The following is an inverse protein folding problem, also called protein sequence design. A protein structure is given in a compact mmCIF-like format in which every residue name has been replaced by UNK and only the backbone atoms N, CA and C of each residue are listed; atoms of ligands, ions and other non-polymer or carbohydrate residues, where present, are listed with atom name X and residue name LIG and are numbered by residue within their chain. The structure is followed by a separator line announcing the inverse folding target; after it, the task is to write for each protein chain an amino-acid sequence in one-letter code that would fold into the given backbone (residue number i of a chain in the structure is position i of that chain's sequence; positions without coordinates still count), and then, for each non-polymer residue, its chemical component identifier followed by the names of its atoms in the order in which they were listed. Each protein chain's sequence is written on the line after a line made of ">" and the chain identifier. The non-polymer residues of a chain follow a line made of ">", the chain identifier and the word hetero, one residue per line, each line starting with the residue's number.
data_IF_367304556598
#
_entry.id   IF_367304556598
#
_cell.length_a   1.000
_cell.length_b   1.000
_cell.length_c   1.000
_cell.angle_alpha   90.00
_cell.angle_beta   90.00
_cell.angle_gamma   90.00
#
_symmetry.space_group_name_H-M   'P 1'
#
loop_
_entity.id
_entity.type
_entity.pdbx_description
1 polymer ?
#
# COMPACT_ATOMS: atom_id res chain seq x y z
N UNK A 1 22.65 -22.16 -5.33
CA UNK A 1 22.58 -23.59 -5.96
C UNK A 1 21.86 -23.36 -7.25
N UNK A 2 20.31 -22.68 -7.23
CA UNK A 2 19.51 -22.76 -8.12
C UNK A 2 19.84 -21.92 -9.15
N UNK A 3 21.03 -20.94 -9.09
CA UNK A 3 21.17 -20.02 -10.29
C UNK A 3 22.49 -20.66 -11.14
N UNK A 4 22.98 -22.11 -10.78
CA UNK A 4 24.06 -22.45 -12.03
C UNK A 4 24.01 -23.18 -12.65
N UNK A 5 24.31 -23.31 -14.03
CA UNK A 5 23.98 -23.51 -15.38
C UNK A 5 23.57 -25.12 -14.99
N UNK A 6 22.62 -25.82 -15.31
CA UNK A 6 22.33 -27.26 -15.53
C UNK A 6 23.63 -28.35 -15.84
N UNK A 7 24.30 -28.65 -14.80
CA UNK A 7 25.50 -29.63 -15.25
C UNK A 7 24.71 -30.77 -15.63
N UNK A 8 25.49 -31.29 -16.62
CA UNK A 8 25.14 -32.83 -17.26
C UNK A 8 24.93 -34.00 -16.54
N UNK A 9 23.31 -34.48 -16.15
CA UNK A 9 22.93 -35.68 -15.41
C UNK A 9 22.65 -34.92 -13.89
N UNK A 10 23.07 -33.84 -13.38
CA UNK A 10 22.54 -33.10 -11.60
C UNK A 10 21.13 -33.21 -11.86
N UNK A 11 19.83 -33.67 -12.19
CA UNK A 11 18.90 -34.13 -12.11
C UNK A 11 19.00 -35.59 -11.45
N UNK A 12 19.47 -36.48 -12.46
CA UNK A 12 19.92 -38.06 -11.69
C UNK A 12 20.39 -38.26 -10.11
N UNK A 13 21.68 -37.28 -10.17
CA UNK A 13 22.73 -37.34 -8.91
C UNK A 13 21.73 -36.53 -8.27
N UNK A 14 20.83 -35.44 -8.12
CA UNK A 14 20.16 -35.24 -7.10
C UNK A 14 18.94 -36.36 -6.75
N UNK A 15 18.36 -36.50 -7.14
CA UNK A 15 17.16 -37.98 -7.14
C UNK A 15 18.03 -38.59 -6.42
N UNK A 16 19.17 -39.46 -6.68
CA UNK A 16 20.19 -40.55 -6.30
C UNK A 16 19.69 -40.03 -4.65
N UNK A 17 20.77 -39.32 -3.98
CA UNK A 17 21.17 -38.45 -3.38
C UNK A 17 19.68 -37.97 -2.16
N UNK A 18 19.07 -37.54 -2.45
CA UNK A 18 17.43 -37.53 -2.30
C UNK A 18 16.66 -38.72 -1.82
N UNK A 19 16.75 -40.00 -2.38
CA UNK A 19 16.34 -41.08 -2.07
C UNK A 19 17.53 -41.52 -1.12
N UNK A 20 18.37 -41.50 -1.02
CA UNK A 20 19.22 -42.03 0.11
C UNK A 20 19.12 -41.54 1.88
N UNK A 21 17.93 -40.55 1.37
CA UNK A 21 17.70 -39.44 2.77
C UNK A 21 16.36 -40.03 2.87
N UNK A 22 15.25 -40.61 2.19
CA UNK A 22 13.91 -41.27 2.01
C UNK A 22 13.59 -40.12 1.44
N UNK A 23 13.74 -39.04 0.76
CA UNK A 23 12.61 -38.20 -0.57
C UNK A 23 12.80 -38.74 -1.45
N UNK A 24 11.85 -38.94 -2.42
CA UNK A 24 11.39 -39.39 -3.32
C UNK A 24 11.29 -38.25 -4.53
N UNK A 25 12.00 -37.49 -5.01
CA UNK A 25 11.46 -36.93 -6.40
C UNK A 25 11.33 -37.13 -7.57
N UNK A 26 9.69 -37.21 -8.59
CA UNK A 26 9.92 -37.94 -9.38
C UNK A 26 10.29 -37.25 -10.90
N UNK A 27 10.74 -37.90 -11.90
CA UNK A 27 11.11 -37.52 -13.24
C UNK A 27 10.40 -36.52 -14.25
N UNK A 28 10.93 -35.48 -14.34
CA UNK A 28 10.02 -34.61 -15.38
C UNK A 28 9.84 -33.38 -14.89
N UNK A 29 8.95 -32.26 -16.25
CA UNK A 29 9.11 -31.04 -15.71
C UNK A 29 7.18 -30.94 -15.35
N UNK A 30 7.44 -31.07 -13.84
CA UNK A 30 6.42 -30.51 -13.38
C UNK A 30 5.99 -28.60 -13.36
N UNK A 31 5.47 -28.45 -13.70
CA UNK A 31 4.68 -26.61 -13.52
C UNK A 31 3.55 -26.59 -13.26
N UNK A 32 3.13 -26.51 -11.98
CA UNK A 32 1.86 -26.41 -11.18
C UNK A 32 1.62 -24.64 -11.47
N UNK A 33 2.27 -23.78 -11.87
CA UNK A 33 1.50 -22.25 -12.17
C UNK A 33 2.74 -21.60 -13.76
N UNK A 34 2.14 -20.85 -13.64
CA UNK A 34 2.58 -20.00 -14.83
C UNK A 34 4.24 -19.26 -14.61
N UNK A 35 5.18 -19.49 -15.17
CA UNK A 35 6.16 -18.81 -15.14
C UNK A 35 6.15 -17.49 -14.73
N UNK A 36 6.94 -17.21 -13.35
CA UNK A 36 6.83 -15.45 -13.83
C UNK A 36 8.30 -15.25 -13.04
N UNK A 37 9.19 -13.54 -12.89
CA UNK A 37 10.09 -13.74 -11.95
C UNK A 37 9.89 -14.04 -10.56
N UNK A 38 8.67 -14.12 -10.30
CA UNK A 38 8.50 -14.49 -8.38
C UNK A 38 9.27 -16.03 -8.48
N UNK A 39 9.01 -16.99 -9.60
CA UNK A 39 9.13 -18.39 -9.67
C UNK A 39 10.86 -18.45 -9.93
N UNK A 40 11.70 -17.26 -10.06
CA UNK A 40 13.30 -17.45 -9.77
C UNK A 40 13.70 -17.14 -8.24
N UNK A 41 12.66 -16.58 -7.26
CA UNK A 41 12.83 -16.49 -6.14
C UNK A 41 12.80 -17.65 -5.21
N UNK A 42 13.96 -17.83 -4.07
CA UNK A 42 13.41 -18.67 -2.94
C UNK A 42 12.40 -18.04 -2.02
N UNK A 43 12.37 -19.26 -1.15
CA UNK A 43 11.49 -18.29 -0.31
C UNK A 43 11.79 -17.14 0.58
N UNK A 44 12.97 -17.93 1.40
CA UNK A 44 13.60 -16.72 1.84
C UNK A 44 14.16 -15.25 0.95
N UNK A 45 14.57 -15.42 -0.08
CA UNK A 45 14.32 -14.47 -0.92
C UNK A 45 13.18 -13.55 -1.18
N UNK A 46 12.19 -14.13 -1.38
CA UNK A 46 11.09 -13.38 -1.75
C UNK A 46 9.90 -12.88 -0.04
N UNK A 47 10.77 -13.53 0.84
CA UNK A 47 10.49 -13.06 2.40
C UNK A 47 11.27 -11.99 2.37
N UNK A 48 12.48 -11.56 2.37
CA UNK A 48 13.44 -10.49 2.46
C UNK A 48 12.84 -9.11 1.64
N UNK A 49 12.37 -9.68 0.40
CA UNK A 49 12.33 -8.20 -0.68
C UNK A 49 11.28 -7.89 0.05
N UNK A 50 9.75 -8.87 0.23
CA UNK A 50 8.93 -8.16 0.86
C UNK A 50 9.14 -7.19 2.11
N UNK A 51 9.63 -7.35 2.86
CA UNK A 51 10.62 -6.57 4.29
C UNK A 51 11.29 -5.41 3.36
N UNK A 52 12.27 -5.07 2.48
CA UNK A 52 12.92 -4.56 2.02
C UNK A 52 11.95 -3.73 1.17
N UNK A 53 11.21 -4.04 0.33
CA UNK A 53 10.26 -3.33 -0.16
C UNK A 53 9.36 -2.69 1.04
N UNK A 54 8.67 -3.22 1.98
CA UNK A 54 8.25 -2.65 2.78
C UNK A 54 8.82 -0.93 3.63
N UNK A 55 9.95 -1.22 3.54
CA UNK A 55 11.18 -0.45 4.01
C UNK A 55 11.38 0.99 3.10
N UNK A 56 11.35 0.67 1.69
CA UNK A 56 11.18 1.79 0.91
C UNK A 56 9.76 2.43 0.91
N UNK A 57 8.92 1.79 1.01
CA UNK A 57 7.70 2.16 0.86
C UNK A 57 7.49 2.92 1.77
N UNK A 58 8.15 2.77 3.69
CA UNK A 58 7.80 4.07 4.24
C UNK A 58 8.80 5.14 4.51
N UNK A 59 10.26 4.55 3.85
CA UNK A 59 10.98 5.76 3.71
C UNK A 59 11.28 6.19 2.69
N UNK A 60 11.16 6.38 1.64
CA UNK A 60 11.28 6.81 -0.10
C UNK A 60 9.68 7.01 -0.26
N UNK A 61 9.11 6.75 -0.34
CA UNK A 61 7.55 7.00 -0.95
C UNK A 61 7.43 8.23 -0.54
N UNK A 62 7.18 8.74 -1.46
CA UNK A 62 7.06 11.24 -1.36
C UNK A 62 5.75 11.21 -1.02
N UNK A 63 4.72 10.50 -0.12
CA UNK A 63 2.89 10.81 0.37
C UNK A 63 3.65 12.12 0.66
N UNK A 64 3.96 13.02 1.33
CA UNK A 64 3.58 14.33 0.98
C UNK A 64 4.01 14.85 0.08
N UNK A 65 4.75 15.38 -0.70
CA UNK A 65 4.88 15.58 -1.83
C UNK A 65 3.67 15.13 -3.17
N UNK A 66 2.96 13.96 -3.02
CA UNK A 66 1.86 13.70 -3.87
C UNK A 66 0.71 14.00 -3.29
N UNK A 67 0.59 14.27 -1.87
CA UNK A 67 -0.57 15.06 -1.15
C UNK A 67 -0.63 16.07 -1.80
N UNK A 68 0.20 17.13 -1.55
CA UNK A 68 0.65 18.70 -1.56
C UNK A 68 0.28 18.99 -3.34
N UNK A 69 0.52 17.65 -3.92
CA UNK A 69 0.60 18.00 -5.27
C UNK A 69 -0.53 17.64 -5.88
N UNK A 70 -0.98 17.21 -5.13
CA UNK A 70 -2.76 16.41 -6.00
C UNK A 70 -3.93 17.76 -5.34
N UNK A 71 -3.94 17.81 -3.71
CA UNK A 71 -4.82 18.86 -2.95
C UNK A 71 -4.70 19.98 -3.83
N UNK A 72 -3.91 20.43 -4.18
CA UNK A 72 -3.64 22.43 -5.18
C UNK A 72 -5.07 22.24 -6.42
N UNK A 73 -5.30 20.99 -6.43
CA UNK A 73 -6.31 20.47 -7.66
C UNK A 73 -7.97 21.11 -6.91
N UNK A 74 -7.53 20.75 -5.80
CA UNK A 74 -9.17 20.57 -4.85
C UNK A 74 -9.09 22.04 -4.01
N UNK A 75 -9.40 22.97 -4.55
CA UNK A 75 -9.19 24.35 -3.70
C UNK A 75 -10.64 24.76 -3.70
N UNK A 76 -11.48 24.68 -4.35
CA UNK A 76 -12.82 24.82 -4.41
C UNK A 76 -13.69 24.80 -2.54
N UNK A 77 -13.97 25.95 -1.93
CA UNK A 77 -14.36 25.92 -0.49
C UNK A 77 -15.87 24.83 -0.38
N UNK A 78 -16.36 25.00 -1.81
CA UNK A 78 -18.07 24.26 -1.74
C UNK A 78 -17.85 22.34 -1.42
N UNK A 79 -16.32 22.14 -2.19
CA UNK A 79 -16.14 20.91 -2.17
C UNK A 79 -15.42 20.18 -1.22
N UNK A 80 -15.00 20.80 -0.61
CA UNK A 80 -13.57 20.51 0.86
C UNK A 80 -14.00 19.74 1.26
N UNK A 81 -15.14 19.56 2.01
CA UNK A 81 -16.23 18.83 2.87
C UNK A 81 -16.30 17.58 2.45
N UNK A 82 -16.99 17.72 1.03
CA UNK A 82 -17.49 16.15 0.52
C UNK A 82 -15.90 15.71 0.14
N UNK A 83 -14.58 16.42 -0.30
CA UNK A 83 -13.42 15.64 -0.45
C UNK A 83 -12.73 14.89 0.86
N UNK A 84 -13.17 15.41 2.07
CA UNK A 84 -12.85 15.15 3.39
C UNK A 84 -13.12 13.76 3.44
N UNK A 85 -14.49 14.24 3.57
CA UNK A 85 -15.52 12.84 3.58
C UNK A 85 -14.73 11.72 2.72
N UNK A 86 -14.53 11.61 1.42
CA UNK A 86 -14.12 10.48 0.10
C UNK A 86 -12.76 10.33 0.94
N UNK A 87 -11.60 10.96 1.49
CA UNK A 87 -10.47 10.58 2.38
C UNK A 87 -10.46 9.92 3.16
N UNK A 88 -11.39 10.15 4.11
CA UNK A 88 -11.80 9.49 5.58
C UNK A 88 -12.52 8.20 4.93
N UNK A 89 -12.80 8.03 4.13
CA UNK A 89 -14.40 6.69 3.17
C UNK A 89 -12.95 6.00 3.01
N UNK A 90 -11.91 6.63 1.74
CA UNK A 90 -10.79 5.38 1.32
C UNK A 90 -9.74 5.14 2.22
N UNK A 91 -9.80 5.88 3.37
CA UNK A 91 -8.74 5.40 4.64
C UNK A 91 -9.50 3.97 5.10
N UNK A 92 -10.87 4.38 5.40
CA UNK A 92 -11.34 3.03 6.11
C UNK A 92 -11.21 1.90 5.20
N UNK A 93 -11.78 1.95 4.40
CA UNK A 93 -12.11 0.74 3.23
C UNK A 93 -10.16 -0.32 2.65
N UNK A 94 -9.07 1.22 2.88
CA UNK A 94 -8.17 0.49 3.00
C UNK A 94 -7.26 -0.05 4.05
N UNK A 95 -7.81 0.07 5.23
CA UNK A 95 -7.64 -0.68 6.63
C UNK A 95 -8.54 -1.76 6.88
N UNK A 96 -9.83 -1.87 6.53
CA UNK A 96 -10.17 -3.19 6.80
C UNK A 96 -9.68 -3.95 5.63
N UNK A 97 -9.67 -3.50 4.39
CA UNK A 97 -8.60 -4.46 2.71
C UNK A 97 -7.54 -5.06 4.06
N UNK A 98 -6.31 -4.00 4.74
CA UNK A 98 -5.45 -4.81 5.32
C UNK A 98 -5.56 -5.44 6.78
N UNK A 99 -6.58 -5.25 7.53
CA UNK A 99 -6.68 -6.13 8.75
C UNK A 99 -7.23 -7.76 8.13
N UNK A 100 -7.56 -7.84 6.85
CA UNK A 100 -7.68 -8.82 6.31
C UNK A 100 -6.84 -9.73 5.89
N UNK A 101 -5.75 -9.28 5.48
CA UNK A 101 -4.58 -9.65 4.72
C UNK A 101 -3.59 -9.40 5.72
N UNK A 102 -3.83 -9.46 7.04
CA UNK A 102 -2.83 -9.57 8.11
C UNK A 102 -3.13 -10.82 9.04
N UNK A 103 -4.75 -11.48 8.82
CA UNK A 103 -5.62 -12.29 9.14
C UNK A 103 -4.45 -13.92 8.72
N UNK A 104 -4.00 -13.16 7.22
CA UNK A 104 -3.38 -14.57 6.10
C UNK A 104 -2.69 -15.44 7.32
N UNK A 105 -2.98 -16.73 8.16
CA UNK A 105 -2.43 -17.95 7.73
C UNK A 105 -1.83 -18.91 7.15
N UNK A 106 -1.65 -18.96 5.83
CA UNK A 106 -1.47 -19.26 4.92
C UNK A 106 0.68 -20.07 5.30
N UNK A 107 0.99 -21.50 5.15
CA UNK A 107 1.90 -21.76 5.71
C UNK A 107 3.45 -21.15 4.80
N UNK A 108 3.78 -20.53 5.62
CA UNK A 108 5.06 -20.03 5.09
C UNK A 108 6.64 -20.79 5.69
N UNK A 109 7.58 -21.11 5.08
CA UNK A 109 9.02 -21.77 5.72
C UNK A 109 8.11 -23.17 6.46
N UNK A 110 9.15 -23.12 7.59
CA UNK A 110 8.54 -24.44 8.55
C UNK A 110 7.11 -23.46 9.44
N UNK A 111 6.34 -22.75 9.53
CA UNK A 111 5.33 -22.27 9.90
C UNK A 111 3.90 -22.93 9.55
N UNK A 112 3.33 -23.44 10.38
CA UNK A 112 1.98 -24.25 9.82
C UNK A 112 1.02 -23.52 11.24
N UNK A 113 0.50 -22.41 10.98
CA UNK A 113 -0.18 -21.40 11.86
C UNK A 113 -2.08 -22.39 11.84
N UNK A 114 -2.58 -22.62 12.88
CA UNK A 114 -4.20 -23.16 12.47
C UNK A 114 -4.47 -21.66 11.60
N UNK A 115 -5.64 -22.47 10.79
CA UNK A 115 -6.20 -21.28 10.29
C UNK A 115 -7.16 -20.73 11.13
N UNK A 116 -7.49 -19.31 10.45
CA UNK A 116 -8.25 -18.66 11.69
C UNK A 116 -9.54 -17.82 10.62
N UNK A 117 -9.68 -17.99 9.37
CA UNK A 117 -10.34 -17.46 8.30
C UNK A 117 -11.09 -18.46 7.50
N UNK A 118 -12.06 -17.94 6.93
CA UNK A 118 -13.29 -18.77 6.16
C UNK A 118 -12.59 -19.88 5.29
N UNK A 119 -12.61 -21.36 5.14
CA UNK A 119 -11.79 -22.25 4.55
C UNK A 119 -11.67 -21.19 2.78
N UNK A 120 -12.70 -21.09 2.47
CA UNK A 120 -12.76 -20.14 1.07
C UNK A 120 -11.74 -19.26 0.57
N UNK A 121 -11.76 -18.07 2.11
CA UNK A 121 -10.88 -17.29 1.75
C UNK A 121 -9.62 -17.56 2.08
N UNK A 122 -9.02 -18.49 3.03
CA UNK A 122 -7.91 -19.13 3.29
C UNK A 122 -7.07 -19.57 2.29
N UNK A 123 -8.36 -20.82 1.86
CA UNK A 123 -7.58 -21.27 0.29
C UNK A 123 -7.32 -20.36 -0.87
N UNK A 124 -7.52 -18.79 -0.82
CA UNK A 124 -7.26 -18.32 -1.84
C UNK A 124 -6.09 -17.57 -1.28
N UNK A 125 -6.13 -17.02 -0.38
CA UNK A 125 -4.96 -16.75 0.17
C UNK A 125 -3.29 -17.65 0.42
N UNK A 126 -3.58 -18.74 0.64
CA UNK A 126 -2.41 -19.78 0.45
C UNK A 126 -2.36 -19.62 -0.87
N UNK A 127 -3.16 -20.22 -1.58
CA UNK A 127 -3.04 -20.46 -3.05
C UNK A 127 -1.84 -19.18 -3.73
N UNK A 128 -2.22 -17.83 -3.40
CA UNK A 128 -1.39 -16.26 -3.95
C UNK A 128 0.17 -16.12 -2.80
N UNK A 129 -0.08 -16.47 -1.50
CA UNK A 129 1.01 -16.50 -0.48
C UNK A 129 2.04 -17.71 -1.33
N UNK A 130 1.56 -19.22 -2.13
CA UNK A 130 2.14 -20.16 -2.69
C UNK A 130 2.94 -19.32 -3.96
N UNK A 131 2.16 -19.00 -4.76
CA UNK A 131 2.52 -18.90 -6.01
C UNK A 131 3.78 -17.56 -5.98
N UNK A 132 3.19 -16.71 -4.56
CA UNK A 132 4.58 -15.43 -4.45
C UNK A 132 5.51 -15.83 -3.73
N UNK A 133 5.81 -17.01 -2.62
CA UNK A 133 6.76 -17.39 -2.30
C UNK A 133 6.63 -16.41 -0.97
N UNK A 134 5.61 -15.96 -0.64
CA UNK A 134 5.33 -15.06 0.65
C UNK A 134 5.60 -13.93 0.45
N UNK A 135 5.74 -13.04 -0.66
CA UNK A 135 6.21 -11.27 -1.02
C UNK A 135 4.57 -11.26 -1.18
N UNK A 136 3.72 -11.71 -1.70
CA UNK A 136 2.50 -11.13 -1.75
C UNK A 136 2.20 -10.65 -0.90
N UNK A 137 0.97 -10.89 0.25
CA UNK A 137 0.55 -10.15 0.97
C UNK A 137 0.93 -9.46 1.75
N UNK A 138 2.26 -9.48 2.21
CA UNK A 138 3.10 -8.46 2.90
C UNK A 138 3.61 -7.01 1.94
N UNK A 139 3.92 -7.54 0.80
CA UNK A 139 4.15 -6.28 -0.41
C UNK A 139 2.88 -5.58 -0.43
N UNK A 140 1.67 -5.70 -0.39
CA UNK A 140 0.12 -5.43 -0.74
C UNK A 140 0.10 -4.46 0.61
N UNK A 141 0.36 -4.73 1.65
CA UNK A 141 -0.27 -4.11 3.09
C UNK A 141 1.40 -3.29 2.84
N UNK A 142 2.23 -3.23 2.45
CA UNK A 142 2.80 -2.48 2.54
C UNK A 142 2.88 -1.26 1.48
N UNK A 143 1.90 -1.43 0.19
CA UNK A 143 1.77 -0.30 -0.77
C UNK A 143 0.78 0.28 0.16
N UNK A 144 -0.46 -0.61 0.41
CA UNK A 144 -1.54 0.08 1.41
C UNK A 144 -0.82 1.03 2.47
N UNK A 145 -0.08 0.82 3.23
CA UNK A 145 0.22 1.50 4.36
C UNK A 145 1.24 2.33 3.76
N UNK A 146 1.83 2.77 2.52
CA UNK A 146 2.03 3.99 1.88
C UNK A 146 0.87 5.12 1.34
N UNK A 147 0.11 3.85 0.52
CA UNK A 147 -1.39 4.76 0.14
C UNK A 147 -1.91 5.41 1.66
N UNK A 148 -1.61 4.94 2.55
CA UNK A 148 -2.69 5.50 4.27
C UNK A 148 -1.84 6.91 4.16
N UNK A 149 -0.46 6.76 4.15
CA UNK A 149 0.34 7.91 4.84
C UNK A 149 0.30 9.08 3.80
N UNK A 150 0.05 8.84 2.90
CA UNK A 150 -0.27 9.47 1.50
C UNK A 150 -1.84 10.15 1.72
N UNK A 151 -2.57 9.63 2.49
CA UNK A 151 -3.96 9.79 2.56
C UNK A 151 -4.11 10.59 4.39
N UNK A 152 -2.99 10.53 5.13
CA UNK A 152 -3.38 10.92 6.22
C UNK A 152 -2.24 12.76 5.78
N UNK A 153 -1.40 12.54 5.10
CA UNK A 153 -0.92 13.70 4.59
C UNK A 153 -1.64 14.68 3.33
N UNK A 154 -2.78 14.17 3.10
CA UNK A 154 -3.82 15.05 1.90
C UNK A 154 -4.74 15.31 3.17
N UNK A 155 -4.87 14.37 3.86
CA UNK A 155 -5.95 15.21 5.42
C UNK A 155 -5.46 16.33 5.95
N UNK A 156 -3.71 16.64 6.48
CA UNK A 156 -3.01 17.27 6.93
C UNK A 156 -3.40 18.79 6.26
N UNK A 157 -2.94 18.69 5.12
CA UNK A 157 -2.97 19.57 3.96
C UNK A 157 -4.34 20.09 3.55
N UNK A 158 -5.79 19.73 3.81
CA UNK A 158 -6.52 20.21 3.51
C UNK A 158 -7.49 20.84 5.01
N UNK A 159 -7.09 20.33 6.37
CA UNK A 159 -7.28 20.96 7.42
C UNK A 159 -6.52 22.04 7.53
N UNK A 160 -5.27 22.86 7.31
CA UNK A 160 -4.97 23.38 6.40
C UNK A 160 -5.56 24.72 5.78
N UNK A 161 -5.61 24.19 4.85
CA UNK A 161 -6.96 25.01 3.79
C UNK A 161 -7.93 25.74 4.62
N UNK A 162 -8.53 24.87 5.10
CA UNK A 162 -10.11 25.56 5.84
C UNK A 162 -9.89 26.07 6.80
N UNK A 163 -8.65 26.36 7.79
CA UNK A 163 -8.22 27.57 8.64
C UNK A 163 -8.02 28.29 7.72
N UNK A 164 -7.28 28.42 6.79
CA UNK A 164 -6.94 29.73 5.89
C UNK A 164 -8.23 30.52 5.40
N UNK A 165 -8.91 29.78 5.02
CA UNK A 165 -10.22 30.33 4.20
C UNK A 165 -11.33 30.88 5.26
N UNK A 166 -11.12 30.37 6.76
CA UNK A 166 -12.01 30.73 7.84
C UNK A 166 -11.44 32.53 7.70
N UNK A 167 -9.86 32.64 8.30
CA UNK A 167 -9.45 33.41 8.49
C UNK A 167 -9.49 34.34 7.16
N UNK A 168 -9.57 34.24 6.21
CA UNK A 168 -10.01 35.09 4.81
C UNK A 168 -10.91 36.18 4.62
N UNK A 169 -12.02 35.75 5.99
CA UNK A 169 -13.47 35.85 6.15
C UNK A 169 -14.04 37.01 6.82
N UNK A 170 -12.47 37.12 7.55
CA UNK A 170 -13.03 38.07 8.89
C UNK A 170 -12.07 39.39 8.36
N UNK A 171 -11.00 39.51 7.50
CA UNK A 171 -10.12 40.82 7.06
C UNK A 171 -10.98 41.56 5.77
N UNK A 172 -11.92 40.70 5.34
CA UNK A 172 -13.02 41.42 4.16
C UNK A 172 -14.39 42.09 5.31
N UNK A 173 -14.45 41.67 6.32
CA UNK A 173 -15.34 42.73 6.88
C UNK A 173 -15.24 44.03 7.42
N UNK A 174 -14.11 43.85 7.71
CA UNK A 174 -13.51 45.47 8.69
C UNK A 174 -13.13 46.71 7.30
N UNK A 175 -12.85 46.63 6.24
CA UNK A 175 -12.65 47.36 5.16
C UNK A 175 -13.81 47.84 4.25
N UNK A 176 -15.49 47.76 4.93
CA UNK A 176 -16.71 48.34 4.56
C UNK A 176 -17.09 49.32 5.38
N UNK A 177 -16.80 49.64 6.08
CA UNK A 177 -17.54 50.65 7.15
C UNK A 177 -16.64 52.05 7.64
N UNK A 178 -16.46 52.69 6.58
CA UNK A 178 -16.11 53.99 6.64
C UNK A 178 -15.65 54.62 5.54
N UNK A 179 -16.98 55.20 4.67
CA UNK A 179 -17.52 56.18 3.66
C UNK A 179 -18.53 56.93 4.74
N UNK A 180 -18.54 57.78 5.47
CA UNK A 180 -19.63 58.85 6.38
C UNK A 180 -19.56 60.01 5.58
N UNK A 181 -20.81 59.94 4.85
CA UNK A 181 -21.19 61.28 4.28
C UNK A 181 -21.15 62.95 5.19
N UNK A 182 -20.57 64.28 4.69
CA UNK A 182 -20.17 65.14 5.08
C UNK A 182 -19.39 65.86 4.00
N UNK A 183 -20.01 67.16 3.15
CA UNK A 183 -20.12 68.39 3.50
C UNK A 183 -20.49 69.19 2.65
N UNK A 184 -20.96 70.52 2.98
CA UNK A 184 -21.82 71.66 2.44
C UNK A 184 -21.17 72.27 1.18
N UNK A 185 -22.09 72.91 0.84
CA UNK A 185 -22.05 74.31 0.57
C UNK A 185 -20.61 74.96 0.19
N UNK A 186 -20.14 75.56 -1.00
CA UNK A 186 -20.17 76.62 -1.57
C UNK A 186 -19.70 76.80 -3.09
N UNK A 187 -20.33 77.98 -3.96
CA UNK A 187 -19.59 78.83 -4.60
C UNK A 187 -20.77 79.56 -5.52
N UNK A 188 -20.96 80.64 -5.38
CA UNK A 188 -21.23 81.57 -6.29
C UNK A 188 -20.72 81.99 -7.67
#
# INVERSE_FOLDING_TARGET
>A
VLNRAKSKNGGRSLREKLDKIGLNLPAGRRKAANVTLLTSLVEGEAVHLARDFGFVCETEFPAKAAADFLNRQHSDPGDLHSRKNMLLATKQICKEFMDLLTQDRSPLGNTRPPPILEPGIQSCLTHFSLITHGFGSPAICAAMTALQNYLNEALKAMDKMYLNSSSNSHSNAENSGKTSDKDEKHRK
#
